data_IF_392921835826
#
_entry.id   IF_392921835826
#
_cell.length_a   1.000
_cell.length_b   1.000
_cell.length_c   1.000
_cell.angle_alpha   90.00
_cell.angle_beta   90.00
_cell.angle_gamma   90.00
#
_symmetry.space_group_name_H-M   'P 1'
#
loop_
_entity.id
_entity.type
_entity.pdbx_description
1 polymer ?
#
# COMPACT_ATOMS: atom_id res chain seq x y z
N UNK A 1 -54.38 1.37 10.28
CA UNK A 1 -53.29 1.74 11.42
C UNK A 1 -52.32 1.87 10.73
N UNK A 2 -51.68 3.24 10.29
CA UNK A 2 -49.95 3.38 9.83
C UNK A 2 -49.59 3.04 11.03
N UNK A 3 -47.69 2.19 10.22
CA UNK A 3 -46.57 2.44 10.73
C UNK A 3 -45.75 2.78 9.58
N UNK A 4 -44.88 3.81 9.68
CA UNK A 4 -43.90 4.67 8.74
C UNK A 4 -42.87 3.76 8.64
N UNK A 5 -42.42 3.55 7.46
CA UNK A 5 -41.00 3.50 7.28
C UNK A 5 -40.03 4.46 6.08
N UNK A 6 -39.45 5.01 6.30
CA UNK A 6 -39.04 6.19 5.03
C UNK A 6 -37.94 5.24 4.64
N UNK A 7 -38.34 5.80 2.81
CA UNK A 7 -37.13 5.25 1.78
C UNK A 7 -36.69 6.39 1.29
N UNK A 8 -35.17 7.05 1.93
CA UNK A 8 -34.13 7.91 1.08
C UNK A 8 -34.01 7.14 0.03
N UNK A 9 -34.31 7.68 -1.60
CA UNK A 9 -33.81 7.45 -2.76
C UNK A 9 -32.99 9.05 -2.73
N UNK A 10 -31.86 8.69 -2.73
CA UNK A 10 -30.96 9.46 -3.36
C UNK A 10 -30.45 9.74 -4.78
N UNK A 11 -30.91 11.11 -5.27
CA UNK A 11 -31.36 11.63 -6.16
C UNK A 11 -29.52 11.75 -6.92
N UNK A 12 -28.90 11.24 -8.02
CA UNK A 12 -28.27 11.90 -8.47
C UNK A 12 -28.41 12.56 -9.39
N UNK A 13 -28.27 14.23 -8.82
CA UNK A 13 -28.01 15.60 -9.93
C UNK A 13 -26.86 15.31 -10.34
N UNK A 14 -26.78 14.99 -12.21
CA UNK A 14 -25.51 15.07 -12.59
C UNK A 14 -25.66 16.83 -13.22
N UNK A 15 -24.61 18.14 -12.73
CA UNK A 15 -24.57 19.12 -13.04
C UNK A 15 -23.54 19.03 -14.11
N UNK A 16 -24.21 18.78 -15.42
CA UNK A 16 -23.02 19.22 -16.34
C UNK A 16 -22.45 20.62 -16.58
N UNK A 17 -21.82 21.07 -16.04
CA UNK A 17 -20.86 22.88 -15.83
C UNK A 17 -20.03 22.87 -17.33
N UNK A 18 -19.89 23.19 -18.50
CA UNK A 18 -19.62 23.80 -19.53
C UNK A 18 -19.36 25.01 -19.10
N UNK A 19 -17.96 25.62 -18.43
CA UNK A 19 -17.79 26.92 -18.18
C UNK A 19 -16.10 27.25 -17.70
N UNK A 20 -15.40 27.27 -18.92
CA UNK A 20 -14.21 27.88 -18.72
C UNK A 20 -14.18 29.25 -17.67
N UNK A 21 -13.88 29.45 -16.62
CA UNK A 21 -13.65 30.67 -16.14
C UNK A 21 -11.70 30.64 -15.30
N UNK A 22 -10.93 31.31 -15.98
CA UNK A 22 -9.88 31.20 -15.34
C UNK A 22 -9.79 32.35 -14.14
N UNK A 23 -9.78 32.33 -12.83
CA UNK A 23 -9.57 32.96 -11.42
C UNK A 23 -8.71 32.20 -10.62
N UNK A 24 -7.44 32.53 -10.59
CA UNK A 24 -6.39 31.74 -9.60
C UNK A 24 -7.22 32.62 -8.22
N UNK A 25 -7.72 32.00 -7.63
CA UNK A 25 -8.28 32.38 -6.15
C UNK A 25 -7.63 31.46 -4.90
N UNK A 26 -6.61 31.78 -4.46
CA UNK A 26 -5.46 30.85 -3.43
C UNK A 26 -6.22 30.40 -2.39
N UNK A 27 -7.24 29.04 -2.75
CA UNK A 27 -7.60 28.62 -1.01
C UNK A 27 -5.88 27.67 -1.25
N UNK A 28 -5.11 28.53 -0.55
CA UNK A 28 -4.02 27.87 0.16
C UNK A 28 -4.64 27.07 1.39
N UNK A 29 -4.96 25.61 1.07
CA UNK A 29 -4.79 24.64 1.35
C UNK A 29 -3.45 24.05 1.84
N UNK A 30 -2.85 24.80 3.64
CA UNK A 30 -1.71 24.28 3.92
C UNK A 30 -1.70 22.96 4.13
N UNK A 31 -1.72 22.17 2.90
CA UNK A 31 -1.66 20.54 3.37
C UNK A 31 -0.59 20.64 4.46
N UNK A 32 -0.30 20.15 5.75
CA UNK A 32 1.06 20.45 6.63
C UNK A 32 1.94 19.39 5.86
N UNK A 33 2.54 19.79 5.83
CA UNK A 33 3.65 18.92 4.58
C UNK A 33 4.17 18.03 6.25
N UNK A 34 3.70 17.20 5.69
CA UNK A 34 4.28 15.55 6.48
C UNK A 34 5.25 15.44 6.45
N UNK A 35 6.59 15.72 7.26
CA UNK A 35 7.81 15.53 7.26
C UNK A 35 8.15 14.16 6.71
N UNK A 36 8.76 14.55 5.81
CA UNK A 36 9.18 12.96 4.76
C UNK A 36 10.49 12.79 5.23
N UNK A 37 10.29 11.78 6.31
CA UNK A 37 11.77 10.99 7.16
C UNK A 37 12.21 10.39 5.89
N UNK A 38 13.80 10.43 5.65
CA UNK A 38 14.27 9.60 4.93
C UNK A 38 14.45 8.05 5.53
N UNK A 39 14.35 7.57 4.32
CA UNK A 39 14.03 5.78 4.52
C UNK A 39 15.57 5.83 5.08
N UNK A 40 15.36 4.84 6.39
CA UNK A 40 16.28 3.97 6.52
C UNK A 40 17.22 3.17 5.89
N UNK A 41 18.11 2.06 6.23
CA UNK A 41 18.80 1.28 5.26
C UNK A 41 17.85 -0.13 5.95
N UNK A 42 17.40 -0.50 6.60
CA UNK A 42 16.20 -1.04 7.31
C UNK A 42 15.09 -0.84 6.26
N UNK A 43 14.29 0.21 6.31
CA UNK A 43 13.48 0.63 5.22
C UNK A 43 13.66 -0.03 3.63
N UNK A 44 14.80 0.54 2.85
CA UNK A 44 15.32 0.02 2.05
C UNK A 44 15.38 -1.43 1.64
N UNK A 45 15.90 -2.07 3.11
CA UNK A 45 16.30 -3.53 2.87
C UNK A 45 14.53 -3.92 2.58
N UNK A 46 13.94 -4.15 3.69
CA UNK A 46 12.39 -4.26 3.63
C UNK A 46 11.34 -3.89 2.23
N UNK A 47 11.85 -2.92 1.33
CA UNK A 47 10.92 -2.52 0.34
C UNK A 47 11.75 -3.14 -0.67
N UNK A 48 13.03 -3.50 -0.86
CA UNK A 48 13.37 -4.39 -2.08
C UNK A 48 13.37 -5.66 -2.04
N UNK A 49 12.77 -6.26 -0.92
CA UNK A 49 12.37 -7.85 -0.28
C UNK A 49 11.13 -7.75 -0.79
N UNK A 50 9.65 -6.88 -0.24
CA UNK A 50 8.64 -6.69 -0.87
C UNK A 50 8.45 -7.36 -1.88
N UNK A 51 9.22 -6.13 -3.07
CA UNK A 51 9.08 -5.92 -4.20
C UNK A 51 9.59 -7.18 -5.03
N UNK A 52 10.79 -8.08 -4.10
CA UNK A 52 11.14 -9.29 -4.94
C UNK A 52 9.96 -10.68 -4.65
N UNK A 53 8.98 -10.42 -3.41
CA UNK A 53 8.14 -11.16 -3.55
C UNK A 53 6.95 -10.68 -3.89
N UNK A 54 6.55 -9.74 -4.17
CA UNK A 54 5.28 -9.31 -5.16
C UNK A 54 5.59 -9.70 -6.37
N UNK A 55 6.93 -9.60 -7.52
CA UNK A 55 7.33 -10.04 -8.55
C UNK A 55 6.94 -11.27 -8.51
N UNK A 56 7.53 -12.27 -7.50
CA UNK A 56 7.44 -13.50 -7.57
C UNK A 56 6.11 -14.15 -7.37
N UNK A 57 5.16 -13.51 -6.80
CA UNK A 57 3.71 -13.96 -6.54
C UNK A 57 3.26 -13.58 -7.84
N UNK A 58 3.54 -12.57 -8.36
CA UNK A 58 2.95 -12.19 -9.75
C UNK A 58 2.50 -13.29 -10.67
N UNK A 59 3.86 -13.89 -10.57
CA UNK A 59 4.04 -15.07 -11.93
C UNK A 59 3.43 -16.30 -11.41
N UNK A 60 2.92 -15.97 -10.22
CA UNK A 60 1.80 -17.19 -9.48
C UNK A 60 0.33 -16.54 -9.36
N UNK A 61 -0.05 -15.68 -10.29
CA UNK A 61 -1.22 -15.19 -10.38
C UNK A 61 -1.69 -14.57 -8.48
N UNK A 62 -1.09 -14.69 -8.04
CA UNK A 62 -1.42 -14.02 -6.66
C UNK A 62 -0.62 -12.45 -6.22
N UNK A 63 -1.18 -12.01 -4.97
CA UNK A 63 -0.82 -10.73 -4.20
C UNK A 63 -0.18 -10.99 -2.77
N UNK A 64 0.62 -10.00 -2.70
CA UNK A 64 1.62 -10.52 -1.59
C UNK A 64 0.49 -9.24 -0.67
N UNK A 65 0.29 -10.06 0.46
CA UNK A 65 -1.05 -9.36 1.57
C UNK A 65 -0.40 -8.98 2.61
N UNK A 66 0.43 -10.22 3.05
CA UNK A 66 0.94 -9.42 4.80
C UNK A 66 2.44 -9.93 4.75
N UNK A 67 3.26 -9.82 5.54
CA UNK A 67 4.61 -10.20 6.17
C UNK A 67 4.06 -10.43 7.30
N UNK A 68 4.21 -11.89 7.07
CA UNK A 68 4.45 -13.15 8.33
C UNK A 68 5.68 -12.78 9.49
N UNK A 69 6.76 -12.89 8.52
CA UNK A 69 7.95 -13.09 9.48
C UNK A 69 8.97 -11.91 9.12
N UNK A 70 9.60 -11.39 9.70
CA UNK A 70 10.71 -9.99 8.93
C UNK A 70 11.65 -10.06 10.25
N UNK A 71 12.38 -10.73 9.58
CA UNK A 71 14.30 -10.24 10.17
C UNK A 71 15.12 -9.23 9.49
N UNK A 72 15.59 -8.65 10.62
CA UNK A 72 17.15 -7.70 9.88
C UNK A 72 17.86 -7.41 11.03
N UNK A 73 19.03 -7.10 10.29
CA UNK A 73 20.65 -7.12 11.21
C UNK A 73 21.34 -6.80 10.26
N UNK A 74 21.72 -5.18 11.26
CA UNK A 74 22.64 -4.19 10.48
C UNK A 74 24.00 -4.87 10.74
N UNK A 75 24.96 -5.12 9.85
CA UNK A 75 25.93 -5.41 9.92
C UNK A 75 27.49 -4.08 9.79
N UNK A 76 28.63 -4.38 10.75
CA UNK A 76 29.66 -3.10 11.05
C UNK A 76 29.95 -2.55 10.00
N UNK A 77 29.53 -2.43 8.78
CA UNK A 77 29.84 -1.57 7.58
C UNK A 77 28.99 -0.65 6.90
N UNK A 78 27.29 -0.53 8.30
CA UNK A 78 26.42 0.04 8.10
C UNK A 78 25.34 -0.95 6.66
N UNK A 79 25.39 -1.73 6.10
CA UNK A 79 24.72 -2.52 5.96
C UNK A 79 24.01 -2.94 6.32
N UNK A 80 22.31 -3.35 6.22
CA UNK A 80 21.35 -4.30 6.61
C UNK A 80 20.87 -4.90 5.75
N UNK A 81 21.05 -6.24 6.48
CA UNK A 81 20.78 -7.32 5.68
C UNK A 81 19.17 -8.03 6.41
N UNK A 82 18.37 -8.04 5.32
CA UNK A 82 17.11 -8.49 5.68
C UNK A 82 16.01 -9.73 5.55
N UNK A 83 15.97 -10.42 5.84
CA UNK A 83 14.64 -12.13 5.39
C UNK A 83 13.52 -11.78 5.96
N UNK A 84 12.24 -12.09 5.03
CA UNK A 84 11.27 -12.27 5.29
C UNK A 84 10.15 -13.48 4.98
N UNK A 85 9.29 -13.90 5.37
CA UNK A 85 8.21 -14.80 4.62
C UNK A 85 6.86 -13.66 4.66
N UNK A 86 6.08 -14.16 3.46
CA UNK A 86 4.84 -13.05 3.55
C UNK A 86 3.38 -14.23 2.74
N UNK A 87 2.55 -13.73 3.07
CA UNK A 87 1.45 -14.05 3.07
C UNK A 87 0.66 -13.98 1.61
N UNK A 88 0.38 -14.91 0.85
CA UNK A 88 -0.15 -14.85 -0.26
C UNK A 88 -1.72 -14.88 -0.49
N UNK A 89 -2.70 -14.27 -1.08
CA UNK A 89 -3.67 -14.20 -1.82
C UNK A 89 -3.87 -14.37 -2.99
N UNK A 90 -4.33 -15.73 -3.71
CA UNK A 90 -5.16 -15.84 -5.12
C UNK A 90 -6.08 -15.33 -5.01
N UNK A 91 -6.61 -14.82 -6.55
CA UNK A 91 -7.60 -14.40 -7.01
C UNK A 91 -8.97 -15.14 -6.72
N UNK A 92 -9.34 -16.08 -5.99
CA UNK A 92 -10.19 -16.90 -5.41
C UNK A 92 -10.78 -16.94 -3.86
N UNK A 93 -8.95 -15.96 -3.30
CA UNK A 93 -9.21 -15.67 -2.07
C UNK A 93 -8.36 -16.98 -1.44
N UNK A 94 -7.75 -18.00 -1.99
CA UNK A 94 -7.12 -18.47 -1.19
C UNK A 94 -6.10 -18.26 -0.65
N UNK A 95 -5.29 -18.49 0.39
CA UNK A 95 -4.39 -18.14 0.91
C UNK A 95 -3.36 -19.40 0.97
N UNK A 96 -1.90 -18.63 0.43
CA UNK A 96 -0.58 -19.70 0.57
C UNK A 96 0.11 -18.71 1.80
N UNK A 97 1.62 -19.19 2.15
CA UNK A 97 2.83 -18.93 2.68
C UNK A 97 3.60 -18.95 1.32
N UNK A 98 4.25 -17.83 1.54
CA UNK A 98 5.43 -18.10 0.18
C UNK A 98 5.71 -19.33 0.45
N UNK A 99 6.42 -20.31 1.67
CA UNK A 99 6.60 -21.59 1.60
C UNK A 99 8.18 -21.68 1.23
N UNK A 100 8.80 -20.20 1.23
CA UNK A 100 10.42 -19.62 1.83
C UNK A 100 10.78 -18.60 2.05
N UNK A 101 11.67 -18.12 2.47
CA UNK A 101 12.51 -16.66 2.82
C UNK A 101 12.60 -15.92 1.83
N UNK A 102 12.32 -14.90 1.64
CA UNK A 102 13.31 -13.77 0.70
C UNK A 102 14.15 -13.06 1.43
N UNK A 103 15.38 -12.89 0.91
CA UNK A 103 16.45 -12.01 1.51
C UNK A 103 17.09 -11.30 0.53
N UNK A 104 17.14 -10.06 1.09
CA UNK A 104 17.66 -8.68 0.45
C UNK A 104 18.72 -8.26 1.34
N UNK A 105 19.39 -7.24 0.80
CA UNK A 105 20.59 -6.21 1.54
C UNK A 105 20.58 -4.79 1.14
N UNK A 106 20.57 -3.82 2.15
CA UNK A 106 20.47 -2.37 1.41
C UNK A 106 21.96 -1.40 2.42
N UNK A 107 22.39 -0.47 2.01
CA UNK A 107 23.10 0.27 2.99
C UNK A 107 22.52 1.84 2.70
#
# INVERSE_FOLDING_TARGET
>A
MNLMKNSAALLLVIAVGSGLACSTALATTVLAEVPVTPATARDRCFDQLRGTAESSARRQEMNVVEMLEGYAVELGDGSVQCKARFLLLARDNQRADTGHWFQASAK
#
